data_IF_898936976290
#
_entry.id   IF_898936976290
#
_cell.length_a   1.000
_cell.length_b   1.000
_cell.length_c   1.000
_cell.angle_alpha   90.00
_cell.angle_beta   90.00
_cell.angle_gamma   90.00
#
_symmetry.space_group_name_H-M   'P 1'
#
loop_
_entity.id
_entity.type
_entity.pdbx_description
1 polymer ?
#
# COMPACT_ATOMS: atom_id res chain seq x y z
N UNK A 1 4.53 -18.86 25.63
CA UNK A 1 3.39 -17.93 24.75
C UNK A 1 4.09 -18.32 23.70
N UNK A 2 3.32 -19.13 22.78
CA UNK A 2 4.40 -19.49 21.53
C UNK A 2 4.20 -17.85 20.53
N UNK A 3 5.45 -17.11 19.92
CA UNK A 3 5.08 -15.90 19.16
C UNK A 3 4.66 -16.53 17.72
N UNK A 4 3.66 -16.05 17.68
CA UNK A 4 3.41 -16.26 15.68
C UNK A 4 4.39 -16.22 14.73
N UNK A 5 4.68 -17.04 13.99
CA UNK A 5 5.58 -16.55 12.96
C UNK A 5 5.38 -15.24 12.66
N UNK A 6 6.06 -14.40 12.30
CA UNK A 6 5.92 -13.10 11.67
C UNK A 6 5.94 -13.65 10.60
N UNK A 7 5.30 -13.27 9.80
CA UNK A 7 4.96 -13.21 8.13
C UNK A 7 5.75 -12.27 7.86
N UNK A 8 7.20 -12.93 6.69
CA UNK A 8 7.90 -11.91 6.47
C UNK A 8 7.56 -11.39 5.09
N UNK A 9 6.64 -10.13 5.54
CA UNK A 9 6.25 -9.33 4.64
C UNK A 9 7.09 -8.66 3.22
N UNK A 10 7.04 -9.97 2.74
CA UNK A 10 8.28 -9.63 1.26
C UNK A 10 7.37 -8.87 0.06
N UNK A 11 6.58 -7.58 0.62
CA UNK A 11 5.89 -6.71 -0.19
C UNK A 11 6.78 -5.85 -0.47
N UNK A 12 6.99 -4.91 -2.02
CA UNK A 12 7.50 -4.25 -2.09
C UNK A 12 7.43 -2.76 -0.91
N UNK A 13 8.67 -1.90 -1.09
CA UNK A 13 8.64 -1.01 0.45
C UNK A 13 8.01 0.41 0.15
N UNK A 14 7.43 1.58 0.04
CA UNK A 14 7.62 2.90 -0.02
C UNK A 14 8.46 3.21 1.00
N UNK A 15 9.45 3.99 0.66
CA UNK A 15 10.04 4.65 1.52
C UNK A 15 9.66 6.04 1.42
N UNK A 16 8.71 6.56 1.27
CA UNK A 16 8.34 7.98 1.37
C UNK A 16 6.86 8.06 2.50
N UNK A 17 6.06 6.66 2.81
CA UNK A 17 5.33 6.20 3.91
C UNK A 17 6.24 5.52 4.69
N UNK A 18 7.24 5.26 5.08
CA UNK A 18 7.79 3.89 5.50
C UNK A 18 7.37 2.52 5.77
N UNK A 19 6.19 2.21 4.76
CA UNK A 19 5.61 1.30 5.00
C UNK A 19 5.65 0.49 3.67
N UNK A 20 5.26 -0.93 3.82
CA UNK A 20 5.03 -1.80 2.85
C UNK A 20 3.65 -2.15 2.31
N UNK A 21 3.67 -2.58 0.79
CA UNK A 21 2.58 -2.81 -0.02
C UNK A 21 1.65 -3.20 0.98
N UNK A 22 1.90 -3.95 1.49
CA UNK A 22 0.93 -4.88 2.22
C UNK A 22 0.50 -4.24 3.62
N UNK A 23 1.59 -3.70 4.05
CA UNK A 23 0.56 -2.89 4.88
C UNK A 23 -0.74 -1.53 4.37
N UNK A 24 -0.38 -0.76 3.02
CA UNK A 24 -0.77 0.00 2.54
C UNK A 24 -2.06 -0.92 2.10
N UNK A 25 -1.94 -2.03 1.94
CA UNK A 25 -3.26 -2.66 0.80
C UNK A 25 -4.62 -3.21 1.89
N UNK A 26 -3.73 -3.58 3.65
CA UNK A 26 -4.40 -3.81 5.00
C UNK A 26 -5.50 -2.03 5.29
N UNK A 27 -4.52 -1.18 5.16
CA UNK A 27 -5.25 0.02 5.27
C UNK A 27 -6.44 0.14 4.64
N UNK A 28 -5.45 0.34 2.88
CA UNK A 28 -7.11 0.60 1.65
C UNK A 28 -7.98 -0.66 1.72
N UNK A 29 -8.19 -1.67 2.31
CA UNK A 29 -9.41 -2.66 2.65
C UNK A 29 -10.01 -2.23 3.71
N UNK A 30 -9.58 -1.79 4.85
CA UNK A 30 -10.00 -1.19 6.23
C UNK A 30 -10.69 0.19 5.92
N UNK A 31 -10.23 1.23 5.03
CA UNK A 31 -10.82 2.45 4.73
C UNK A 31 -10.61 2.44 3.16
N UNK A 32 -11.13 1.96 2.20
CA UNK A 32 -10.91 2.13 0.57
C UNK A 32 -11.34 3.36 0.57
N UNK A 33 -10.25 4.27 -0.42
CA UNK A 33 -10.45 5.39 -0.93
C UNK A 33 -9.62 5.18 -2.33
N UNK A 34 -10.40 5.95 -3.63
CA UNK A 34 -9.81 6.30 -5.30
C UNK A 34 -8.07 6.34 -4.73
N UNK A 35 -7.21 6.05 -5.97
CA UNK A 35 -6.11 5.44 -5.85
C UNK A 35 -5.19 7.21 -5.71
N UNK A 36 -5.64 8.05 -5.91
CA UNK A 36 -5.35 9.61 -5.78
C UNK A 36 -5.54 9.69 -4.64
N UNK A 37 -6.71 9.47 -3.73
CA UNK A 37 -6.22 9.73 -2.30
C UNK A 37 -5.78 8.54 -1.58
N UNK A 38 -5.67 7.20 -1.99
CA UNK A 38 -5.25 6.29 -1.34
C UNK A 38 -3.32 6.94 -1.25
N UNK A 39 -2.88 7.22 -2.50
CA UNK A 39 -1.77 7.72 -2.11
C UNK A 39 -1.49 8.78 -1.29
N UNK A 40 -1.99 9.75 -1.06
CA UNK A 40 -2.37 10.79 0.09
C UNK A 40 -2.09 10.20 0.90
N UNK A 41 -3.40 9.24 1.69
CA UNK A 41 -3.69 9.11 2.74
C UNK A 41 -2.96 8.07 3.36
N UNK A 42 -3.09 6.70 2.85
CA UNK A 42 -2.79 5.46 2.78
C UNK A 42 -0.73 5.26 2.48
N UNK A 43 -0.50 5.65 2.05
CA UNK A 43 0.73 5.54 1.40
C UNK A 43 1.63 7.31 1.08
N UNK A 44 0.92 7.74 1.83
CA UNK A 44 1.71 9.04 2.14
C UNK A 44 2.73 9.90 0.75
N UNK A 45 2.70 9.16 -0.22
CA UNK A 45 3.42 9.70 -1.33
C UNK A 45 2.85 10.31 -2.38
N UNK A 46 1.72 10.98 -2.57
CA UNK A 46 1.16 11.94 -3.30
C UNK A 46 1.90 13.23 -4.01
N UNK A 47 2.98 13.71 -2.77
CA UNK A 47 3.68 14.77 -3.03
C UNK A 47 5.27 14.04 -2.85
N UNK A 48 5.56 12.67 -2.70
CA UNK A 48 6.57 12.11 -2.88
C UNK A 48 7.51 12.15 -3.97
N UNK A 49 8.52 10.89 -3.76
CA UNK A 49 9.30 10.44 -5.09
C UNK A 49 8.58 9.92 -5.90
N UNK A 50 7.43 9.35 -6.01
CA UNK A 50 6.70 9.30 -7.04
C UNK A 50 7.26 7.64 -7.67
N UNK A 51 8.14 7.00 -7.09
CA UNK A 51 8.57 5.62 -7.60
C UNK A 51 8.07 4.22 -6.90
N UNK A 52 7.37 4.60 -6.10
CA UNK A 52 5.92 3.49 -5.96
C UNK A 52 4.74 3.15 -6.88
N UNK A 53 4.35 4.30 -7.35
CA UNK A 53 3.05 5.17 -7.81
C UNK A 53 2.68 3.76 -8.81
N UNK A 54 3.30 3.13 -10.10
CA UNK A 54 2.89 2.32 -10.56
C UNK A 54 2.81 0.82 -10.50
N UNK A 55 3.57 0.21 -9.56
CA UNK A 55 4.12 -1.02 -8.61
C UNK A 55 2.97 -1.36 -7.87
N UNK A 56 2.37 0.14 -7.34
CA UNK A 56 1.88 0.11 -6.16
C UNK A 56 0.08 0.06 -7.16
N UNK A 57 -0.32 0.62 -7.76
CA UNK A 57 -1.09 0.43 -8.59
C UNK A 57 -1.61 -0.90 -8.97
N UNK A 58 -0.57 -1.45 -9.36
CA UNK A 58 -0.28 -3.27 -10.22
C UNK A 58 -0.65 -4.30 -9.35
N UNK A 59 0.16 -3.64 -7.81
CA UNK A 59 0.03 -4.46 -6.45
C UNK A 59 -1.77 -3.95 -6.23
N UNK A 60 -2.32 -3.41 -5.89
CA UNK A 60 -3.58 -3.05 -5.35
C UNK A 60 -4.63 -3.94 -6.63
N UNK A 61 -4.25 -3.17 -7.97
CA UNK A 61 -5.19 -4.34 -9.15
C UNK A 61 -5.18 -6.04 -8.77
N UNK A 62 -3.72 -6.41 -8.36
CA UNK A 62 -4.02 -7.89 -8.52
C UNK A 62 -4.40 -8.60 -7.19
N UNK A 63 -4.66 -7.34 -6.13
CA UNK A 63 -5.29 -7.71 -4.66
C UNK A 63 -7.00 -7.31 -4.60
N UNK A 64 -7.64 -7.33 -5.70
CA UNK A 64 -9.00 -6.31 -5.54
C UNK A 64 -9.15 -5.61 -4.89
N UNK A 65 -8.00 -4.48 -4.63
CA UNK A 65 -8.22 -3.21 -3.61
C UNK A 65 -7.71 -1.81 -4.41
N UNK A 66 -7.94 -2.16 -6.10
CA UNK A 66 -7.52 -0.81 -6.42
C UNK A 66 -8.85 -0.26 -6.80
N UNK A 67 -9.13 1.08 -6.26
CA UNK A 67 -10.30 2.24 -7.10
C UNK A 67 -10.09 3.08 -7.85
N UNK A 68 -10.52 2.98 -9.11
CA UNK A 68 -10.53 4.31 -9.95
C UNK A 68 -10.52 5.89 -9.45
N UNK A 69 -9.58 6.74 -10.14
CA UNK A 69 -10.35 8.16 -9.51
C UNK A 69 -11.76 8.50 -9.42
#
# INVERSE_FOLDING_TARGET
>A
MSAAPEEVDSSPYCCCSAATFQEILERQRAKPLPFMELLMVHAGCGGGCGSCIDELETYLRSHDAYIED
#
